data_IF_843853963752
#
_entry.id   IF_843853963752
#
_cell.length_a   1.000
_cell.length_b   1.000
_cell.length_c   1.000
_cell.angle_alpha   90.00
_cell.angle_beta   90.00
_cell.angle_gamma   90.00
#
_symmetry.space_group_name_H-M   'P 1'
#
loop_
_entity.id
_entity.type
_entity.pdbx_description
1 polymer ?
2 non-polymer ?
3 non-polymer ?
4 non-polymer ?
5 water ?
#
# COMPACT_ATOMS: atom_id res chain seq x y z
N UNK A 1 -3.55 27.39 15.55
CA UNK A 1 -4.32 27.49 16.82
C UNK A 1 -3.31 27.59 17.96
N UNK A 2 -3.68 27.13 19.15
CA UNK A 2 -2.83 27.20 20.32
C UNK A 2 -1.43 26.62 20.06
N UNK A 3 -0.40 27.31 20.54
CA UNK A 3 0.97 26.78 20.49
C UNK A 3 1.20 25.89 21.70
N UNK A 4 1.06 24.58 21.52
CA UNK A 4 1.11 23.63 22.62
C UNK A 4 2.31 22.74 22.56
N UNK A 5 3.03 22.75 21.44
CA UNK A 5 4.11 21.80 21.21
C UNK A 5 3.81 20.85 20.08
N UNK A 6 4.82 20.05 19.76
CA UNK A 6 4.77 19.08 18.65
C UNK A 6 5.25 17.73 19.16
N UNK A 7 4.68 16.68 18.59
CA UNK A 7 5.06 15.31 18.94
C UNK A 7 5.57 14.59 17.69
N UNK A 8 6.64 13.82 17.85
CA UNK A 8 7.20 13.03 16.75
C UNK A 8 7.02 11.58 17.10
N UNK A 9 6.36 10.83 16.21
CA UNK A 9 6.27 9.40 16.38
C UNK A 9 6.37 8.70 15.04
N UNK A 10 6.75 7.41 15.09
CA UNK A 10 6.78 6.61 13.88
C UNK A 10 5.61 5.63 13.85
N UNK A 11 5.24 5.26 12.62
CA UNK A 11 4.20 4.28 12.36
C UNK A 11 4.73 3.22 11.42
N UNK A 12 4.30 1.99 11.65
CA UNK A 12 4.51 0.88 10.71
C UNK A 12 3.35 -0.08 10.83
N UNK A 13 2.88 -0.58 9.69
CA UNK A 13 1.84 -1.59 9.70
C UNK A 13 2.23 -2.73 8.76
N UNK A 14 2.25 -3.94 9.30
CA UNK A 14 2.66 -5.13 8.52
C UNK A 14 1.46 -6.08 8.43
N UNK A 15 0.71 -6.02 7.30
CA UNK A 15 -0.50 -6.84 7.21
C UNK A 15 -0.33 -8.34 7.45
N UNK A 16 0.72 -8.97 6.90
CA UNK A 16 0.91 -10.42 7.11
C UNK A 16 1.12 -10.79 8.58
N UNK A 17 1.59 -9.84 9.37
CA UNK A 17 1.80 -10.06 10.80
C UNK A 17 0.65 -9.52 11.65
N UNK A 18 -0.25 -8.74 11.02
CA UNK A 18 -1.34 -8.09 11.73
C UNK A 18 -0.83 -7.22 12.87
N UNK A 19 0.26 -6.50 12.59
CA UNK A 19 0.97 -5.75 13.63
C UNK A 19 1.13 -4.30 13.23
N UNK A 20 0.62 -3.43 14.10
CA UNK A 20 0.80 -1.98 14.01
C UNK A 20 1.78 -1.56 15.11
N UNK A 21 2.85 -0.88 14.72
CA UNK A 21 3.86 -0.46 15.67
C UNK A 21 3.93 1.07 15.69
N UNK A 22 3.83 1.63 16.88
CA UNK A 22 3.91 3.07 17.09
C UNK A 22 5.10 3.31 18.02
N UNK A 23 6.05 4.12 17.56
CA UNK A 23 7.19 4.50 18.41
C UNK A 23 7.08 5.96 18.77
N UNK A 24 6.91 6.24 20.08
CA UNK A 24 6.93 7.62 20.52
C UNK A 24 8.39 8.03 20.57
N UNK A 25 8.75 9.00 19.72
CA UNK A 25 10.15 9.36 19.55
C UNK A 25 10.57 10.49 20.48
N UNK A 26 9.95 11.65 20.31
CA UNK A 26 10.31 12.85 21.06
C UNK A 26 9.24 13.90 20.90
N UNK A 27 9.27 14.91 21.76
CA UNK A 27 8.38 16.06 21.61
C UNK A 27 9.20 17.32 21.70
N UNK A 28 8.62 18.43 21.26
CA UNK A 28 9.32 19.71 21.30
C UNK A 28 8.37 20.85 21.58
N UNK A 29 8.90 21.87 22.25
CA UNK A 29 8.19 23.13 22.46
C UNK A 29 6.87 22.93 23.21
N UNK A 30 6.86 21.97 24.12
CA UNK A 30 5.66 21.74 24.92
C UNK A 30 5.34 22.95 25.78
N UNK A 31 4.05 23.16 26.04
CA UNK A 31 3.66 24.23 26.95
C UNK A 31 4.04 23.89 28.39
N UNK A 32 4.45 24.91 29.13
CA UNK A 32 4.69 24.75 30.57
C UNK A 32 3.39 24.50 31.30
N UNK A 33 3.38 23.54 32.22
CA UNK A 33 2.19 23.16 32.96
C UNK A 33 2.40 23.11 34.47
N UNK A 34 3.56 23.62 34.92
CA UNK A 34 3.86 23.70 36.35
C UNK A 34 4.25 25.14 36.68
N UNK A 35 3.55 25.73 37.66
CA UNK A 35 3.79 27.10 38.08
C UNK A 35 5.21 27.18 38.57
N UNK A 36 5.93 28.20 38.11
CA UNK A 36 7.35 28.35 38.44
C UNK A 36 8.22 27.18 38.00
N UNK A 37 7.80 26.50 36.92
CA UNK A 37 8.56 25.36 36.42
C UNK A 37 8.32 25.11 34.95
N UNK A 38 8.44 23.84 34.58
CA UNK A 38 8.38 23.43 33.17
C UNK A 38 7.19 22.50 33.03
N UNK A 39 7.42 21.29 32.54
CA UNK A 39 6.42 20.22 32.56
C UNK A 39 7.18 18.93 32.81
N UNK A 40 6.45 17.88 33.19
CA UNK A 40 6.99 16.54 33.42
C UNK A 40 6.25 15.57 32.48
N UNK A 41 6.58 15.62 31.19
CA UNK A 41 5.73 14.99 30.19
C UNK A 41 5.81 13.47 30.07
N UNK A 42 4.65 12.88 29.85
CA UNK A 42 4.57 11.49 29.40
C UNK A 42 3.54 11.46 28.30
N UNK A 43 3.51 10.35 27.57
CA UNK A 43 2.65 10.25 26.39
C UNK A 43 1.73 9.03 26.51
N UNK A 44 0.46 9.21 26.21
CA UNK A 44 -0.48 8.10 26.14
C UNK A 44 -0.85 7.83 24.69
N UNK A 45 -1.03 6.55 24.36
CA UNK A 45 -1.53 6.13 23.06
C UNK A 45 -2.84 5.39 23.26
N UNK A 46 -3.87 5.75 22.50
CA UNK A 46 -5.10 4.95 22.44
C UNK A 46 -5.29 4.44 21.04
N UNK A 47 -5.64 3.16 20.94
CA UNK A 47 -6.10 2.61 19.67
C UNK A 47 -7.63 2.55 19.72
N UNK A 48 -8.28 3.18 18.75
CA UNK A 48 -9.74 3.24 18.70
C UNK A 48 -10.34 2.72 17.40
N UNK A 49 -11.50 2.07 17.52
CA UNK A 49 -12.32 1.64 16.36
C UNK A 49 -13.80 1.90 16.68
N UNK A 50 -14.50 2.58 15.78
CA UNK A 50 -15.94 2.90 15.97
C UNK A 50 -16.25 3.63 17.28
N UNK A 51 -15.33 4.51 17.69
CA UNK A 51 -15.52 5.33 18.89
C UNK A 51 -15.21 4.58 20.17
N UNK A 52 -14.76 3.34 20.03
CA UNK A 52 -14.44 2.48 21.17
C UNK A 52 -12.93 2.41 21.37
N UNK A 53 -12.48 2.68 22.60
CA UNK A 53 -11.06 2.52 22.97
C UNK A 53 -10.74 1.03 23.13
N UNK A 54 -9.88 0.52 22.26
CA UNK A 54 -9.55 -0.89 22.24
C UNK A 54 -8.27 -1.25 23.01
N UNK A 55 -7.28 -0.36 22.97
CA UNK A 55 -6.01 -0.59 23.64
C UNK A 55 -5.46 0.75 24.09
N UNK A 56 -4.72 0.74 25.18
CA UNK A 56 -4.08 1.96 25.71
C UNK A 56 -2.68 1.62 26.17
N UNK A 57 -1.75 2.56 25.93
CA UNK A 57 -0.35 2.41 26.38
C UNK A 57 0.13 3.74 26.92
N UNK A 58 1.18 3.71 27.74
CA UNK A 58 1.75 4.92 28.32
C UNK A 58 3.27 4.84 28.32
N UNK A 59 3.92 5.94 28.00
CA UNK A 59 5.38 6.01 28.10
C UNK A 59 5.81 6.30 29.53
N UNK A 60 7.10 6.17 29.77
CA UNK A 60 7.69 6.71 30.99
C UNK A 60 7.53 8.24 31.07
N UNK A 61 7.80 8.78 32.26
CA UNK A 61 7.71 10.20 32.52
C UNK A 61 9.12 10.80 32.46
N UNK A 62 9.25 11.95 31.82
CA UNK A 62 10.51 12.70 31.86
C UNK A 62 10.33 13.93 32.72
N UNK A 63 11.19 14.10 33.73
CA UNK A 63 11.09 15.24 34.64
C UNK A 63 11.60 16.53 34.00
N UNK A 64 10.89 17.62 34.22
CA UNK A 64 11.41 18.98 33.94
C UNK A 64 11.96 19.12 32.52
N UNK A 65 11.11 18.91 31.54
CA UNK A 65 11.52 19.15 30.17
C UNK A 65 10.34 19.50 29.28
N UNK A 66 10.57 20.46 28.39
CA UNK A 66 9.61 20.80 27.35
C UNK A 66 9.97 20.14 26.01
N UNK A 67 11.06 19.38 26.01
CA UNK A 67 11.55 18.74 24.79
C UNK A 67 12.02 17.32 25.11
N UNK A 68 11.09 16.46 25.57
CA UNK A 68 11.46 15.11 25.98
C UNK A 68 11.85 14.20 24.83
N UNK A 69 12.76 13.29 25.14
CA UNK A 69 13.15 12.19 24.26
C UNK A 69 12.66 10.89 24.90
N UNK A 70 11.94 10.07 24.12
CA UNK A 70 11.43 8.79 24.63
C UNK A 70 12.05 7.59 23.93
N UNK A 71 11.87 7.52 22.61
CA UNK A 71 12.17 6.31 21.83
C UNK A 71 11.60 5.04 22.47
N UNK A 72 10.29 5.10 22.73
CA UNK A 72 9.56 3.98 23.32
C UNK A 72 8.57 3.39 22.31
N UNK A 73 8.74 2.11 22.04
CA UNK A 73 7.96 1.42 21.01
C UNK A 73 6.81 0.61 21.61
N UNK A 74 5.69 0.60 20.88
CA UNK A 74 4.49 -0.10 21.30
C UNK A 74 3.92 -0.80 20.09
N UNK A 75 3.46 -2.03 20.29
CA UNK A 75 2.86 -2.79 19.20
C UNK A 75 1.43 -3.19 19.54
N UNK A 76 0.62 -3.30 18.48
CA UNK A 76 -0.80 -3.56 18.61
C UNK A 76 -1.18 -4.61 17.58
N UNK A 77 -2.01 -5.56 18.00
CA UNK A 77 -2.55 -6.55 17.08
C UNK A 77 -3.76 -5.95 16.37
N UNK A 78 -3.61 -5.74 15.07
CA UNK A 78 -4.69 -5.17 14.25
C UNK A 78 -4.73 -5.94 12.95
N UNK A 79 -5.80 -6.71 12.72
CA UNK A 79 -5.87 -7.46 11.48
C UNK A 79 -6.15 -6.58 10.27
N UNK A 80 -5.78 -7.06 9.09
CA UNK A 80 -5.87 -6.24 7.88
C UNK A 80 -7.30 -5.72 7.62
N UNK A 81 -8.33 -6.48 8.00
CA UNK A 81 -9.70 -6.06 7.70
C UNK A 81 -10.17 -4.94 8.64
N UNK A 82 -9.35 -4.63 9.64
CA UNK A 82 -9.67 -3.56 10.58
C UNK A 82 -8.80 -2.31 10.42
N UNK A 83 -7.63 -2.45 9.80
CA UNK A 83 -6.66 -1.35 9.85
C UNK A 83 -7.20 -0.03 9.31
N UNK A 84 -8.07 -0.08 8.30
CA UNK A 84 -8.52 1.15 7.68
C UNK A 84 -9.43 1.95 8.60
N UNK A 85 -10.01 1.27 9.60
CA UNK A 85 -10.98 1.88 10.53
C UNK A 85 -10.37 2.37 11.83
N UNK A 86 -9.12 2.05 12.08
CA UNK A 86 -8.56 2.42 13.39
C UNK A 86 -8.05 3.86 13.42
N UNK A 87 -8.10 4.42 14.63
CA UNK A 87 -7.56 5.74 14.92
C UNK A 87 -6.51 5.54 16.01
N UNK A 88 -5.34 6.14 15.81
CA UNK A 88 -4.27 6.11 16.82
C UNK A 88 -4.25 7.52 17.42
N UNK A 89 -4.54 7.60 18.72
CA UNK A 89 -4.67 8.89 19.38
C UNK A 89 -3.47 9.05 20.31
N UNK A 90 -2.77 10.17 20.20
CA UNK A 90 -1.54 10.39 20.96
C UNK A 90 -1.74 11.66 21.79
N UNK A 91 -1.59 11.51 23.11
CA UNK A 91 -1.79 12.60 24.06
C UNK A 91 -0.53 12.82 24.87
N UNK A 92 -0.13 14.08 25.01
CA UNK A 92 1.00 14.43 25.88
C UNK A 92 0.42 15.07 27.13
N UNK A 93 0.84 14.56 28.29
CA UNK A 93 0.34 15.04 29.59
C UNK A 93 1.52 15.41 30.48
N UNK A 94 1.25 16.31 31.42
CA UNK A 94 2.21 16.71 32.44
C UNK A 94 1.92 15.95 33.72
N UNK A 95 2.85 15.10 34.16
CA UNK A 95 2.71 14.42 35.44
C UNK A 95 2.83 15.41 36.59
N UNK A 96 1.90 15.30 37.54
CA UNK A 96 1.99 16.06 38.78
C UNK A 96 2.01 15.10 39.96
N UNK A 97 2.86 15.37 40.94
CA UNK A 97 2.98 14.50 42.12
C UNK A 97 1.71 14.50 42.96
N UNK A 98 1.00 15.62 42.95
CA UNK A 98 -0.22 15.78 43.73
C UNK A 98 -1.31 16.16 42.76
N UNK A 99 -2.45 15.49 42.86
CA UNK A 99 -3.61 15.85 42.05
C UNK A 99 -3.64 15.25 40.66
N UNK A 100 -4.48 15.81 39.81
CA UNK A 100 -4.68 15.32 38.44
C UNK A 100 -3.49 15.74 37.57
N UNK A 101 -3.11 14.84 36.67
CA UNK A 101 -2.14 15.22 35.65
C UNK A 101 -2.78 16.20 34.64
N UNK A 102 -1.96 17.00 33.99
CA UNK A 102 -2.45 18.08 33.15
C UNK A 102 -2.23 17.69 31.67
N UNK A 103 -3.31 17.51 30.90
CA UNK A 103 -3.13 17.30 29.45
C UNK A 103 -2.53 18.53 28.80
N UNK A 104 -1.48 18.33 28.01
CA UNK A 104 -0.90 19.42 27.24
C UNK A 104 -1.59 19.56 25.88
N UNK A 105 -1.69 18.46 25.13
CA UNK A 105 -2.32 18.48 23.84
C UNK A 105 -2.39 17.09 23.28
N UNK A 106 -3.04 16.96 22.14
CA UNK A 106 -3.47 15.68 21.62
C UNK A 106 -3.47 15.75 20.10
N UNK A 107 -3.37 14.59 19.45
CA UNK A 107 -3.52 14.51 17.99
C UNK A 107 -3.94 13.09 17.65
N UNK A 108 -4.62 12.90 16.50
CA UNK A 108 -4.87 11.52 16.06
C UNK A 108 -4.61 11.35 14.59
N UNK A 109 -4.22 10.12 14.25
CA UNK A 109 -4.04 9.71 12.86
C UNK A 109 -4.95 8.51 12.59
N UNK A 110 -5.25 8.26 11.32
CA UNK A 110 -6.05 7.08 10.98
C UNK A 110 -7.36 7.43 10.32
N UNK A 111 -8.36 6.57 10.55
CA UNK A 111 -9.68 6.76 9.95
C UNK A 111 -10.24 8.15 10.28
N UNK A 112 -10.62 8.86 9.23
CA UNK A 112 -11.21 10.19 9.36
C UNK A 112 -10.24 11.29 9.75
N UNK A 113 -8.95 10.98 9.77
CA UNK A 113 -7.95 12.01 10.03
C UNK A 113 -7.79 12.94 8.84
N UNK A 114 -7.15 14.09 9.10
CA UNK A 114 -7.04 15.13 8.10
C UNK A 114 -5.60 15.64 7.98
N UNK A 115 -5.32 16.35 6.88
CA UNK A 115 -4.07 17.09 6.73
C UNK A 115 -2.83 16.23 6.89
N UNK A 116 -1.89 16.74 7.69
CA UNK A 116 -0.64 16.04 7.95
C UNK A 116 -0.83 14.73 8.73
N UNK A 117 -1.96 14.64 9.45
CA UNK A 117 -2.27 13.43 10.19
C UNK A 117 -2.67 12.33 9.23
N UNK A 118 -3.53 12.66 8.27
CA UNK A 118 -3.88 11.71 7.22
C UNK A 118 -2.69 11.33 6.34
N UNK A 119 -1.84 12.30 6.03
CA UNK A 119 -0.66 12.03 5.22
C UNK A 119 0.24 11.00 5.87
N UNK A 120 0.47 11.13 7.17
CA UNK A 120 1.31 10.16 7.86
C UNK A 120 0.71 8.75 7.79
N UNK A 121 -0.59 8.66 8.05
CA UNK A 121 -1.29 7.38 8.00
C UNK A 121 -1.20 6.75 6.61
N UNK A 122 -1.43 7.57 5.58
CA UNK A 122 -1.37 7.11 4.19
C UNK A 122 0.03 6.61 3.82
N UNK A 123 1.04 7.34 4.28
CA UNK A 123 2.43 6.94 4.06
C UNK A 123 2.71 5.56 4.69
N UNK A 124 2.23 5.36 5.93
CA UNK A 124 2.34 4.06 6.58
C UNK A 124 1.69 2.93 5.75
N UNK A 125 0.48 3.19 5.25
CA UNK A 125 -0.24 2.16 4.51
C UNK A 125 0.48 1.77 3.22
N UNK A 126 1.14 2.74 2.61
CA UNK A 126 1.82 2.54 1.33
C UNK A 126 3.19 1.89 1.47
N UNK A 127 3.81 2.00 2.65
CA UNK A 127 5.22 1.62 2.76
C UNK A 127 5.57 0.80 4.01
N UNK A 128 5.18 -0.48 4.05
CA UNK A 128 5.52 -1.34 5.19
C UNK A 128 6.98 -1.75 5.25
N UNK A 129 7.82 -1.29 4.31
CA UNK A 129 9.23 -1.65 4.32
C UNK A 129 9.98 -1.12 5.55
N UNK A 130 9.49 -0.02 6.10
CA UNK A 130 10.22 0.68 7.14
C UNK A 130 9.27 1.47 8.01
N UNK A 131 9.69 1.73 9.27
CA UNK A 131 8.92 2.70 10.07
C UNK A 131 9.02 4.08 9.45
N UNK A 132 7.96 4.87 9.58
CA UNK A 132 7.97 6.24 9.07
C UNK A 132 7.64 7.20 10.20
N UNK A 133 8.60 8.07 10.50
CA UNK A 133 8.44 9.09 11.54
C UNK A 133 7.94 10.38 10.94
N UNK A 134 7.07 11.07 11.67
CA UNK A 134 6.60 12.39 11.27
C UNK A 134 6.27 13.21 12.50
N UNK A 135 6.49 14.52 12.42
CA UNK A 135 6.06 15.45 13.44
C UNK A 135 4.58 15.80 13.28
N UNK A 136 3.94 16.09 14.40
CA UNK A 136 2.53 16.47 14.43
C UNK A 136 2.32 17.59 15.41
N UNK A 137 1.53 18.58 15.01
CA UNK A 137 1.15 19.69 15.88
C UNK A 137 0.14 19.22 16.91
N UNK A 138 0.42 19.44 18.20
CA UNK A 138 -0.56 19.11 19.24
C UNK A 138 -1.70 20.09 19.23
N UNK A 139 -2.90 19.57 19.45
CA UNK A 139 -4.09 20.42 19.57
C UNK A 139 -4.73 20.29 20.94
N UNK A 140 -5.55 21.27 21.31
CA UNK A 140 -6.18 21.20 22.62
C UNK A 140 -7.11 20.00 22.67
N UNK A 141 -7.15 19.38 23.84
CA UNK A 141 -7.84 18.11 24.06
C UNK A 141 -9.28 18.17 23.57
N UNK A 142 -9.97 19.26 23.90
CA UNK A 142 -11.39 19.40 23.61
C UNK A 142 -11.66 19.32 22.11
N UNK A 143 -10.76 19.90 21.32
CA UNK A 143 -10.92 19.94 19.87
C UNK A 143 -10.79 18.54 19.29
N UNK A 144 -9.74 17.83 19.69
CA UNK A 144 -9.52 16.51 19.15
C UNK A 144 -10.60 15.53 19.60
N UNK A 145 -11.00 15.61 20.87
CA UNK A 145 -12.06 14.73 21.36
C UNK A 145 -13.37 14.92 20.59
N UNK A 146 -13.66 16.15 20.20
CA UNK A 146 -14.84 16.44 19.39
C UNK A 146 -14.78 15.74 18.04
N UNK A 147 -13.59 15.70 17.44
CA UNK A 147 -13.39 15.04 16.14
C UNK A 147 -13.43 13.53 16.23
N UNK A 148 -13.14 13.00 17.42
CA UNK A 148 -13.18 11.56 17.67
C UNK A 148 -14.55 11.06 18.09
N UNK A 149 -15.38 11.97 18.63
CA UNK A 149 -16.74 11.65 19.06
C UNK A 149 -17.67 11.61 17.84
N UNK B 2 -3.87 0.10 -33.72
CA UNK B 2 -4.27 -1.20 -34.33
C UNK B 2 -5.30 -1.93 -33.48
N UNK B 3 -6.33 -2.47 -34.14
CA UNK B 3 -7.33 -3.30 -33.47
C UNK B 3 -6.82 -4.73 -33.45
N UNK B 4 -6.34 -5.16 -32.29
CA UNK B 4 -5.74 -6.49 -32.14
C UNK B 4 -6.51 -7.34 -31.16
N UNK B 5 -7.38 -6.70 -30.39
CA UNK B 5 -8.07 -7.36 -29.28
C UNK B 5 -7.71 -6.76 -27.94
N UNK B 6 -8.41 -7.24 -26.93
CA UNK B 6 -8.26 -6.73 -25.57
C UNK B 6 -8.02 -7.90 -24.64
N UNK B 7 -7.23 -7.67 -23.59
CA UNK B 7 -6.94 -8.72 -22.62
C UNK B 7 -7.36 -8.22 -21.24
N UNK B 8 -7.97 -9.10 -20.47
CA UNK B 8 -8.40 -8.78 -19.12
C UNK B 8 -7.58 -9.65 -18.18
N UNK B 9 -6.89 -9.02 -17.24
CA UNK B 9 -6.19 -9.77 -16.20
C UNK B 9 -6.27 -9.04 -14.88
N UNK B 10 -6.06 -9.79 -13.80
CA UNK B 10 -6.00 -9.19 -12.47
C UNK B 10 -4.58 -9.23 -11.93
N UNK B 11 -4.32 -8.27 -11.05
CA UNK B 11 -3.05 -8.15 -10.34
C UNK B 11 -3.35 -8.00 -8.87
N UNK B 12 -2.61 -8.73 -8.06
CA UNK B 12 -2.57 -8.44 -6.64
C UNK B 12 -1.13 -8.45 -6.21
N UNK B 13 -0.77 -7.46 -5.38
CA UNK B 13 0.55 -7.45 -4.81
C UNK B 13 0.45 -7.26 -3.30
N UNK B 14 1.09 -8.17 -2.58
CA UNK B 14 1.11 -8.14 -1.12
C UNK B 14 2.56 -7.88 -0.67
N UNK B 15 2.91 -6.62 -0.42
CA UNK B 15 4.30 -6.29 -0.07
C UNK B 15 4.88 -7.15 1.05
N UNK B 16 4.13 -7.36 2.13
CA UNK B 16 4.67 -8.04 3.31
C UNK B 16 4.68 -9.57 3.17
N UNK B 17 4.17 -10.06 2.03
CA UNK B 17 4.35 -11.46 1.65
C UNK B 17 5.34 -11.63 0.51
N UNK B 18 5.77 -10.52 -0.10
CA UNK B 18 6.60 -10.58 -1.31
C UNK B 18 6.00 -11.38 -2.45
N UNK B 19 4.67 -11.24 -2.62
CA UNK B 19 3.93 -12.08 -3.57
C UNK B 19 3.10 -11.25 -4.53
N UNK B 20 3.32 -11.50 -5.81
CA UNK B 20 2.58 -10.87 -6.89
C UNK B 20 1.81 -11.96 -7.61
N UNK B 21 0.49 -11.79 -7.70
CA UNK B 21 -0.35 -12.78 -8.37
C UNK B 21 -1.01 -12.16 -9.58
N UNK B 22 -0.88 -12.84 -10.73
CA UNK B 22 -1.46 -12.41 -11.99
C UNK B 22 -2.45 -13.47 -12.41
N UNK B 23 -3.70 -13.08 -12.61
CA UNK B 23 -4.68 -14.02 -13.18
C UNK B 23 -5.05 -13.57 -14.56
N UNK B 24 -4.80 -14.46 -15.53
CA UNK B 24 -5.25 -14.21 -16.90
C UNK B 24 -6.72 -14.58 -16.95
N UNK B 25 -7.57 -13.59 -17.17
CA UNK B 25 -9.01 -13.82 -17.05
C UNK B 25 -9.60 -14.24 -18.39
N UNK B 26 -9.51 -13.37 -19.38
CA UNK B 26 -10.11 -13.59 -20.69
C UNK B 26 -9.57 -12.57 -21.68
N UNK B 27 -9.78 -12.85 -22.95
CA UNK B 27 -9.50 -11.87 -24.00
C UNK B 27 -10.74 -11.71 -24.85
N UNK B 28 -10.81 -10.59 -25.57
CA UNK B 28 -11.99 -10.29 -26.39
C UNK B 28 -11.58 -9.67 -27.72
N UNK B 29 -12.30 -10.04 -28.77
CA UNK B 29 -12.11 -9.46 -30.09
C UNK B 29 -10.68 -9.61 -30.61
N UNK B 30 -10.09 -10.75 -30.34
CA UNK B 30 -8.75 -11.02 -30.87
C UNK B 30 -8.76 -11.04 -32.38
N UNK B 31 -7.68 -10.57 -32.96
CA UNK B 31 -7.54 -10.66 -34.41
C UNK B 31 -7.46 -12.12 -34.84
N UNK B 32 -8.07 -12.42 -35.99
CA UNK B 32 -7.91 -13.73 -36.62
C UNK B 32 -6.47 -13.89 -37.08
N UNK B 33 -5.89 -15.06 -36.82
CA UNK B 33 -4.49 -15.33 -37.19
C UNK B 33 -4.31 -16.63 -37.98
N UNK B 34 -5.44 -17.21 -38.40
CA UNK B 34 -5.43 -18.43 -39.22
C UNK B 34 -6.23 -18.17 -40.48
N UNK B 35 -5.62 -18.39 -41.63
CA UNK B 35 -6.31 -18.18 -42.89
C UNK B 35 -7.54 -19.09 -42.96
N UNK B 36 -8.66 -18.52 -43.37
CA UNK B 36 -9.90 -19.27 -43.44
C UNK B 36 -10.44 -19.72 -42.08
N UNK B 37 -9.93 -19.13 -41.00
CA UNK B 37 -10.32 -19.54 -39.67
C UNK B 37 -10.31 -18.41 -38.66
N UNK B 38 -10.01 -18.79 -37.42
CA UNK B 38 -10.10 -17.91 -36.27
C UNK B 38 -8.68 -17.76 -35.71
N UNK B 39 -8.51 -17.99 -34.41
CA UNK B 39 -7.20 -18.08 -33.75
C UNK B 39 -7.31 -19.16 -32.68
N UNK B 40 -6.15 -19.61 -32.19
CA UNK B 40 -6.03 -20.63 -31.13
C UNK B 40 -5.20 -20.01 -30.03
N UNK B 41 -5.80 -19.07 -29.30
CA UNK B 41 -4.99 -18.22 -28.41
C UNK B 41 -4.51 -18.85 -27.12
N UNK B 42 -3.28 -18.49 -26.76
CA UNK B 42 -2.76 -18.71 -25.42
C UNK B 42 -2.07 -17.43 -24.99
N UNK B 43 -1.73 -17.35 -23.71
CA UNK B 43 -1.16 -16.13 -23.15
C UNK B 43 0.14 -16.45 -22.43
N UNK B 44 1.18 -15.66 -22.69
CA UNK B 44 2.43 -15.75 -21.95
C UNK B 44 2.57 -14.58 -21.00
N UNK B 45 3.14 -14.85 -19.84
CA UNK B 45 3.49 -13.82 -18.87
C UNK B 45 4.99 -13.84 -18.66
N UNK B 46 5.61 -12.68 -18.72
CA UNK B 46 7.02 -12.52 -18.35
C UNK B 46 7.12 -11.58 -17.17
N UNK B 47 7.85 -12.00 -16.13
CA UNK B 47 8.23 -11.09 -15.05
C UNK B 47 9.65 -10.63 -15.32
N UNK B 48 9.79 -9.33 -15.54
CA UNK B 48 11.09 -8.68 -15.74
C UNK B 48 11.48 -7.92 -14.47
N UNK B 49 12.75 -7.99 -14.10
CA UNK B 49 13.26 -7.22 -12.97
C UNK B 49 14.54 -6.52 -13.42
N UNK B 50 14.54 -5.20 -13.33
CA UNK B 50 15.66 -4.38 -13.80
C UNK B 50 16.05 -4.73 -15.24
N UNK B 51 15.04 -5.01 -16.07
CA UNK B 51 15.26 -5.26 -17.50
C UNK B 51 15.62 -6.70 -17.87
N UNK B 52 15.70 -7.57 -16.86
CA UNK B 52 16.06 -8.98 -17.06
C UNK B 52 14.87 -9.90 -16.78
N UNK B 53 14.67 -10.91 -17.64
CA UNK B 53 13.59 -11.89 -17.46
C UNK B 53 13.89 -12.82 -16.30
N UNK B 54 13.03 -12.80 -15.29
CA UNK B 54 13.19 -13.61 -14.09
C UNK B 54 12.33 -14.86 -14.12
N UNK B 55 11.12 -14.73 -14.66
CA UNK B 55 10.19 -15.85 -14.73
C UNK B 55 9.32 -15.72 -15.97
N UNK B 56 8.91 -16.86 -16.49
CA UNK B 56 7.92 -16.89 -17.57
C UNK B 56 6.90 -17.97 -17.28
N UNK B 57 5.66 -17.69 -17.68
CA UNK B 57 4.55 -18.62 -17.49
C UNK B 57 3.71 -18.59 -18.74
N UNK B 58 2.93 -19.66 -18.95
CA UNK B 58 2.08 -19.75 -20.12
C UNK B 58 0.75 -20.38 -19.74
N UNK B 59 -0.35 -19.83 -20.27
CA UNK B 59 -1.67 -20.44 -20.08
C UNK B 59 -1.83 -21.63 -21.02
N UNK B 60 -2.90 -22.37 -20.79
CA UNK B 60 -3.37 -23.36 -21.76
C UNK B 60 -3.79 -22.69 -23.07
N UNK B 61 -3.95 -23.49 -24.12
CA UNK B 61 -4.40 -23.03 -25.42
C UNK B 61 -5.91 -23.25 -25.51
N UNK B 62 -6.64 -22.23 -25.99
CA UNK B 62 -8.05 -22.40 -26.33
C UNK B 62 -8.18 -22.45 -27.84
N UNK B 63 -8.66 -23.57 -28.36
CA UNK B 63 -8.76 -23.75 -29.80
C UNK B 63 -9.95 -22.98 -30.37
N UNK B 64 -9.76 -22.40 -31.56
CA UNK B 64 -10.90 -21.87 -32.35
C UNK B 64 -11.75 -20.83 -31.60
N UNK B 65 -11.10 -19.78 -31.10
CA UNK B 65 -11.85 -18.71 -30.47
C UNK B 65 -11.11 -17.37 -30.52
N UNK B 66 -11.90 -16.31 -30.72
CA UNK B 66 -11.38 -14.95 -30.68
C UNK B 66 -11.71 -14.30 -29.35
N UNK B 67 -12.39 -15.04 -28.47
CA UNK B 67 -12.84 -14.53 -27.18
C UNK B 67 -12.60 -15.59 -26.11
N UNK B 68 -11.32 -15.96 -25.87
CA UNK B 68 -11.04 -17.03 -24.91
C UNK B 68 -11.26 -16.63 -23.47
N UNK B 69 -11.71 -17.60 -22.68
CA UNK B 69 -11.83 -17.49 -21.23
C UNK B 69 -10.81 -18.43 -20.61
N UNK B 70 -9.94 -17.91 -19.73
CA UNK B 70 -8.90 -18.71 -19.09
C UNK B 70 -9.14 -18.91 -17.60
N UNK B 71 -9.21 -17.80 -16.87
CA UNK B 71 -9.18 -17.82 -15.40
C UNK B 71 -8.03 -18.67 -14.87
N UNK B 72 -6.82 -18.37 -15.34
CA UNK B 72 -5.61 -19.10 -14.96
C UNK B 72 -4.69 -18.19 -14.15
N UNK B 73 -4.36 -18.64 -12.95
CA UNK B 73 -3.61 -17.83 -11.98
C UNK B 73 -2.15 -18.23 -11.91
N UNK B 74 -1.29 -17.23 -11.71
CA UNK B 74 0.15 -17.43 -11.64
C UNK B 74 0.72 -16.55 -10.52
N UNK B 75 1.60 -17.12 -9.70
CA UNK B 75 2.18 -16.33 -8.61
C UNK B 75 3.70 -16.24 -8.71
N UNK B 76 4.20 -15.06 -8.40
CA UNK B 76 5.61 -14.69 -8.52
C UNK B 76 6.13 -14.17 -7.20
N UNK B 77 7.38 -14.50 -6.92
CA UNK B 77 8.08 -13.96 -5.76
C UNK B 77 8.70 -12.64 -6.14
N UNK B 78 8.17 -11.57 -5.55
CA UNK B 78 8.67 -10.22 -5.81
C UNK B 78 8.83 -9.53 -4.45
N UNK B 79 10.08 -9.49 -3.92
CA UNK B 79 10.33 -8.78 -2.68
C UNK B 79 9.97 -7.32 -2.83
N UNK B 80 9.51 -6.70 -1.74
CA UNK B 80 9.06 -5.32 -1.81
C UNK B 80 10.17 -4.36 -2.27
N UNK B 81 11.42 -4.68 -1.95
CA UNK B 81 12.54 -3.85 -2.40
C UNK B 81 12.76 -3.92 -3.92
N UNK B 82 12.04 -4.82 -4.59
CA UNK B 82 12.16 -4.95 -6.05
C UNK B 82 10.95 -4.39 -6.78
N UNK B 83 9.92 -3.95 -6.05
CA UNK B 83 8.66 -3.59 -6.70
C UNK B 83 8.75 -2.46 -7.74
N UNK B 84 9.67 -1.51 -7.56
CA UNK B 84 9.83 -0.39 -8.49
C UNK B 84 10.66 -0.78 -9.71
N UNK B 85 11.15 -2.01 -9.70
CA UNK B 85 12.08 -2.47 -10.73
C UNK B 85 11.43 -3.45 -11.69
N UNK B 86 10.20 -3.87 -11.37
CA UNK B 86 9.61 -4.99 -12.12
C UNK B 86 8.60 -4.55 -13.19
N UNK B 87 8.53 -5.36 -14.25
CA UNK B 87 7.52 -5.21 -15.28
C UNK B 87 6.86 -6.56 -15.44
N UNK B 88 5.53 -6.54 -15.62
CA UNK B 88 4.79 -7.74 -15.96
C UNK B 88 4.33 -7.57 -17.40
N UNK B 89 4.78 -8.49 -18.26
CA UNK B 89 4.50 -8.41 -19.69
C UNK B 89 3.53 -9.53 -20.04
N UNK B 90 2.46 -9.16 -20.74
CA UNK B 90 1.41 -10.12 -21.09
C UNK B 90 1.26 -10.13 -22.61
N UNK B 91 1.46 -11.31 -23.22
CA UNK B 91 1.43 -11.47 -24.67
C UNK B 91 0.36 -12.49 -25.04
N UNK B 92 -0.47 -12.16 -26.02
CA UNK B 92 -1.44 -13.13 -26.54
C UNK B 92 -0.90 -13.64 -27.87
N UNK B 93 -0.86 -14.97 -28.04
CA UNK B 93 -0.37 -15.58 -29.28
C UNK B 93 -1.37 -16.60 -29.79
N UNK B 94 -1.27 -16.87 -31.09
CA UNK B 94 -2.06 -17.91 -31.75
C UNK B 94 -1.22 -19.16 -31.94
N UNK B 95 -1.61 -20.25 -31.31
CA UNK B 95 -0.92 -21.52 -31.51
C UNK B 95 -1.17 -22.01 -32.93
N UNK B 96 -0.11 -22.45 -33.60
CA UNK B 96 -0.22 -23.12 -34.89
C UNK B 96 0.42 -24.49 -34.79
N UNK B 97 -0.24 -25.51 -35.36
CA UNK B 97 0.30 -26.87 -35.31
C UNK B 97 1.60 -27.01 -36.09
N UNK B 98 1.73 -26.21 -37.15
CA UNK B 98 2.89 -26.29 -38.01
C UNK B 98 3.50 -24.90 -38.04
N UNK B 99 4.80 -24.82 -37.80
CA UNK B 99 5.50 -23.54 -37.89
C UNK B 99 5.46 -22.73 -36.62
N UNK B 100 5.81 -21.45 -36.75
CA UNK B 100 5.89 -20.54 -35.62
C UNK B 100 4.48 -20.13 -35.18
N UNK B 101 4.31 -20.03 -33.86
CA UNK B 101 3.10 -19.42 -33.34
C UNK B 101 3.08 -17.93 -33.69
N UNK B 102 1.90 -17.35 -33.81
CA UNK B 102 1.76 -15.99 -34.30
C UNK B 102 1.39 -15.07 -33.13
N UNK B 103 2.26 -14.11 -32.77
CA UNK B 103 1.88 -13.13 -31.75
C UNK B 103 0.71 -12.28 -32.24
N UNK B 104 -0.29 -12.11 -31.40
CA UNK B 104 -1.39 -11.23 -31.71
C UNK B 104 -1.08 -9.81 -31.22
N UNK B 105 -0.73 -9.70 -29.94
CA UNK B 105 -0.34 -8.41 -29.38
C UNK B 105 0.05 -8.58 -27.94
N UNK B 106 0.49 -7.49 -27.33
CA UNK B 106 0.97 -7.56 -25.97
C UNK B 106 0.83 -6.23 -25.26
N UNK B 107 0.98 -6.27 -23.94
CA UNK B 107 1.07 -5.06 -23.11
C UNK B 107 2.04 -5.33 -21.98
N UNK B 108 2.39 -4.27 -21.25
CA UNK B 108 3.10 -4.43 -19.99
C UNK B 108 2.65 -3.43 -18.98
N UNK B 109 2.76 -3.83 -17.72
CA UNK B 109 2.49 -2.95 -16.59
C UNK B 109 3.73 -2.90 -15.71
N UNK B 110 3.84 -1.84 -14.91
CA UNK B 110 4.96 -1.72 -13.98
C UNK B 110 5.90 -0.60 -14.34
N UNK B 111 7.19 -0.86 -14.15
CA UNK B 111 8.22 0.14 -14.39
C UNK B 111 8.18 0.67 -15.83
N UNK B 112 8.12 1.99 -15.95
CA UNK B 112 8.10 2.68 -17.24
C UNK B 112 6.77 2.54 -17.99
N UNK B 113 5.76 1.98 -17.33
CA UNK B 113 4.45 1.84 -17.99
C UNK B 113 3.71 3.17 -18.01
N UNK B 114 2.73 3.27 -18.91
CA UNK B 114 2.04 4.52 -19.19
C UNK B 114 0.53 4.31 -19.28
N UNK B 115 -0.23 5.40 -19.23
CA UNK B 115 -1.67 5.37 -19.49
C UNK B 115 -2.42 4.36 -18.65
N UNK B 116 -3.28 3.58 -19.31
CA UNK B 116 -4.11 2.59 -18.61
C UNK B 116 -3.29 1.46 -17.99
N UNK B 117 -2.08 1.27 -18.50
CA UNK B 117 -1.21 0.22 -17.98
C UNK B 117 -0.63 0.68 -16.64
N UNK B 118 -0.17 1.92 -16.61
CA UNK B 118 0.26 2.53 -15.36
C UNK B 118 -0.88 2.61 -14.35
N UNK B 119 -2.08 2.96 -14.82
CA UNK B 119 -3.24 3.04 -13.93
C UNK B 119 -3.49 1.70 -13.24
N UNK B 120 -3.40 0.61 -14.00
CA UNK B 120 -3.64 -0.69 -13.41
C UNK B 120 -2.60 -1.01 -12.33
N UNK B 121 -1.33 -0.73 -12.63
CA UNK B 121 -0.25 -0.94 -11.67
C UNK B 121 -0.43 -0.10 -10.40
N UNK B 122 -0.79 1.16 -10.60
CA UNK B 122 -1.06 2.07 -9.48
C UNK B 122 -2.21 1.57 -8.62
N UNK B 123 -3.29 1.12 -9.26
CA UNK B 123 -4.43 0.56 -8.52
C UNK B 123 -4.04 -0.69 -7.73
N UNK B 124 -3.21 -1.53 -8.34
CA UNK B 124 -2.65 -2.69 -7.64
C UNK B 124 -1.91 -2.26 -6.37
N UNK B 125 -1.04 -1.27 -6.49
CA UNK B 125 -0.26 -0.79 -5.34
C UNK B 125 -1.16 -0.17 -4.28
N UNK B 126 -2.25 0.44 -4.71
CA UNK B 126 -3.15 1.12 -3.77
C UNK B 126 -4.07 0.15 -3.02
N UNK B 127 -4.11 -1.10 -3.47
CA UNK B 127 -5.10 -2.06 -2.97
C UNK B 127 -4.50 -3.44 -2.62
N UNK B 128 -3.51 -3.48 -1.70
CA UNK B 128 -2.92 -4.77 -1.40
C UNK B 128 -3.89 -5.79 -0.81
N UNK B 129 -5.04 -5.33 -0.29
CA UNK B 129 -6.04 -6.28 0.24
C UNK B 129 -6.66 -7.25 -0.78
N UNK B 130 -6.65 -6.88 -2.05
CA UNK B 130 -7.44 -7.64 -3.03
C UNK B 130 -6.88 -7.51 -4.43
N UNK B 131 -7.22 -8.46 -5.33
CA UNK B 131 -6.85 -8.30 -6.72
C UNK B 131 -7.62 -7.18 -7.41
N UNK B 132 -7.00 -6.59 -8.43
CA UNK B 132 -7.61 -5.57 -9.23
C UNK B 132 -7.59 -6.08 -10.67
N UNK B 133 -8.77 -6.21 -11.26
CA UNK B 133 -8.92 -6.65 -12.65
C UNK B 133 -9.06 -5.44 -13.55
N UNK B 134 -8.45 -5.49 -14.73
CA UNK B 134 -8.62 -4.40 -15.69
C UNK B 134 -8.42 -4.93 -17.09
N UNK B 135 -9.20 -4.36 -18.01
CA UNK B 135 -9.00 -4.57 -19.43
C UNK B 135 -7.85 -3.72 -19.97
N UNK B 136 -7.15 -4.26 -20.97
CA UNK B 136 -6.04 -3.60 -21.64
C UNK B 136 -6.15 -3.81 -23.14
N UNK B 137 -5.88 -2.74 -23.89
CA UNK B 137 -5.79 -2.81 -25.35
C UNK B 137 -4.47 -3.45 -25.71
N UNK B 138 -4.52 -4.53 -26.49
CA UNK B 138 -3.29 -5.14 -26.96
C UNK B 138 -2.62 -4.24 -27.98
N UNK B 139 -1.29 -4.21 -27.92
CA UNK B 139 -0.50 -3.43 -28.87
C UNK B 139 0.42 -4.33 -29.68
N UNK B 140 0.85 -3.84 -30.85
CA UNK B 140 1.72 -4.66 -31.68
C UNK B 140 3.03 -4.93 -30.95
N UNK B 141 3.54 -6.14 -31.11
CA UNK B 141 4.65 -6.60 -30.30
C UNK B 141 5.90 -5.75 -30.43
N UNK B 142 6.18 -5.27 -31.64
CA UNK B 142 7.39 -4.49 -31.87
C UNK B 142 7.38 -3.17 -31.10
N UNK B 143 6.18 -2.58 -30.98
CA UNK B 143 5.98 -1.32 -30.25
C UNK B 143 6.25 -1.52 -28.76
N UNK B 144 5.69 -2.58 -28.19
CA UNK B 144 5.87 -2.83 -26.77
C UNK B 144 7.31 -3.23 -26.46
N UNK B 145 7.89 -4.06 -27.33
CA UNK B 145 9.29 -4.46 -27.17
C UNK B 145 10.22 -3.25 -27.20
N UNK B 146 9.89 -2.27 -28.04
CA UNK B 146 10.69 -1.05 -28.09
C UNK B 146 10.65 -0.33 -26.74
N UNK B 147 9.49 -0.34 -26.09
CA UNK B 147 9.32 0.34 -24.82
C UNK B 147 9.98 -0.41 -23.68
N UNK B 148 10.03 -1.73 -23.81
CA UNK B 148 10.67 -2.56 -22.79
C UNK B 148 12.18 -2.46 -22.82
N UNK B 149 12.72 -2.09 -23.99
CA UNK B 149 14.15 -1.91 -24.17
C UNK B 149 14.60 -0.56 -23.62
N UNK B 150 13.63 0.21 -23.10
CA UNK B 150 13.76 1.62 -22.69
C UNK B 150 14.22 2.52 -23.84
X LIG C 1 4.24 18.53 36.63
X LIG D 1 1.18 20.66 36.43
X LIG E 1 -2.45 19.11 38.01
X LIG F 1 7.40 19.01 38.92
X LIG F 1 6.83 18.09 39.97
X LIG F 1 7.29 18.53 41.36
X LIG F 1 8.70 18.52 41.38
X LIG F 1 5.32 18.09 39.89
X LIG F 1 4.76 18.61 38.91
X LIG F 1 4.67 17.59 40.81
X LIG F 1 9.44 18.79 42.79
X LIG F 1 9.00 17.66 43.85
X LIG F 1 11.00 18.71 42.44
X LIG F 1 9.03 20.22 43.40
X LIG G 1 7.91 14.78 38.41
X LIG H 1 1.67 8.95 34.74
X LIG H 1 1.99 7.90 36.15
X LIG H 1 2.16 7.20 37.07
X LIG I 1 14.57 13.58 28.00
X LIG I 1 14.72 15.32 27.95
X LIG I 1 14.81 16.48 27.91
X LIG J 1 -3.65 -21.19 -35.15
X LIG K 1 -1.82 -18.80 -37.38
X LIG L 1 2.36 -19.30 -37.88
X LIG M 1 -6.13 -23.95 -36.25
X LIG M 1 -5.11 -25.04 -36.16
X LIG M 1 -5.37 -26.11 -37.24
X LIG M 1 -6.53 -26.83 -36.87
X LIG M 1 -3.73 -24.43 -36.35
X LIG M 1 -3.60 -23.20 -36.33
X LIG M 1 -2.77 -25.18 -36.54
X LIG M 1 -6.75 -28.25 -37.65
X LIG M 1 -5.50 -29.24 -37.50
X LIG M 1 -8.04 -28.94 -36.97
X LIG M 1 -6.98 -27.95 -39.21
X LIG N 1 -3.90 -6.72 3.19
X LIG N 1 -2.21 -6.85 2.65
X LIG N 1 -1.11 -6.84 2.30
X LIG O 1 -12.87 -20.49 -24.02
X LIG O 1 -13.70 -19.79 -25.39
X LIG O 1 -14.23 -19.33 -26.32
X LIG P 1 1.84 -22.94 -27.01
X LIG P 1 2.27 -24.69 -26.96
X LIG P 1 2.58 -25.81 -26.88
#
# INVERSE_FOLDING_TARGET
>A
MEKLGDICFSLRYVPTAGKLTVVILEAKNLKKMDVGGLSDPYVKIHLMQNGKRLKKKKTTIKKNTLNPYYNESFSFEVPFEQIQKVQVVVTVLDYDKIGKNDAIGKVFVGYNSTGAELRHWSDMLANPRRPIAQWHTLQVEEEVDAMLAVKK
>B
MEKLGDICFSLRYVPTAGKLTVVILEAKNLKKMDVGGLSDPYVKIHLMQNGKRLKKKKTTIKKNTLNPYYNESFSFEVPFEQIQKVQVVVTVLDYDKIGKNDAIGKVFVGYNSTGAELRHWSDMLANPRRPIAQWHTLQVEEEVDAMLAVKK
>C hetero
1 CA CA
>D hetero
1 CA CA
>E hetero
1 CA CA
>F hetero
1 SEP N CA CB OG C O OXT P O1P O2P O3P
>G hetero
1 CA CA
>H hetero
1 SCN S C N
>I hetero
1 SCN S C N
>J hetero
1 CA CA
>K hetero
1 CA CA
>L hetero
1 CA CA
>M hetero
1 SEP N CA CB OG C O OXT P O1P O2P O3P
>N hetero
1 SCN S C N
>O hetero
1 SCN S C N
>P hetero
1 SCN S C N
#
